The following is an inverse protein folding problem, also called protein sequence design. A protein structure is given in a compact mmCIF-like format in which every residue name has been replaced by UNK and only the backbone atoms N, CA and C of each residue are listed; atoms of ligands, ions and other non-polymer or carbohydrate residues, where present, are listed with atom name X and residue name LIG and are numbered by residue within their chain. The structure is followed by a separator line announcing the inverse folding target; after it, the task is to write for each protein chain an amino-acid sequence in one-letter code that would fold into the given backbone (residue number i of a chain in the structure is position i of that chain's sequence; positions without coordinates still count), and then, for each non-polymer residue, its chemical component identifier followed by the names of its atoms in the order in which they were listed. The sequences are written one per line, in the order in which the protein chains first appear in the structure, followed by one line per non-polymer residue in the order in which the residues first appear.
data_IF_329265166288
#
_entry.id   IF_329265166288
#
_cell.length_a   1.000
_cell.length_b   1.000
_cell.length_c   1.000
_cell.angle_alpha   90.00
_cell.angle_beta   90.00
_cell.angle_gamma   90.00
#
_symmetry.space_group_name_H-M   'P 1'
#
loop_
_entity.id
_entity.type
_entity.pdbx_description
1 polymer ?
#
# COMPACT_ATOMS: atom_id res chain seq x y z
N UNK A 1 -14.33 -20.22 3.06
CA UNK A 1 -14.33 -18.64 2.42
C UNK A 1 -13.15 -18.22 2.81
N UNK A 2 -12.25 -17.90 1.82
CA UNK A 2 -10.83 -17.63 2.70
C UNK A 2 -11.14 -16.08 2.99
N UNK A 3 -10.94 -15.44 4.58
CA UNK A 3 -10.48 -14.14 5.10
C UNK A 3 -9.46 -13.41 4.32
N UNK A 4 -9.54 -12.32 3.37
CA UNK A 4 -8.53 -11.61 2.70
C UNK A 4 -8.52 -10.41 3.63
N UNK A 5 -6.96 -10.78 4.56
CA UNK A 5 -6.36 -9.91 5.01
C UNK A 5 -5.88 -8.76 4.57
N UNK A 6 -6.59 -7.65 4.53
CA UNK A 6 -5.73 -6.17 4.55
C UNK A 6 -5.20 -5.66 5.40
N UNK A 7 -3.64 -5.80 5.02
CA UNK A 7 -2.56 -5.04 5.89
C UNK A 7 -3.14 -3.48 6.46
N UNK A 8 -2.76 -2.78 7.23
CA UNK A 8 -2.71 -1.10 7.87
C UNK A 8 -1.58 -0.48 6.26
N UNK A 9 -1.57 0.27 6.47
CA UNK A 9 -0.91 1.33 5.03
C UNK A 9 0.51 1.69 5.57
N UNK A 10 0.30 1.65 6.87
CA UNK A 10 1.99 1.10 7.68
C UNK A 10 2.73 0.35 7.99
N UNK A 11 1.45 -1.16 8.10
CA UNK A 11 2.40 -2.87 8.13
C UNK A 11 3.45 -2.55 7.07
N UNK A 12 4.33 -3.36 7.85
CA UNK A 12 5.91 -3.90 6.79
C UNK A 12 4.71 -4.78 5.83
N UNK A 13 5.30 -4.66 4.75
CA UNK A 13 4.63 -5.27 3.01
C UNK A 13 2.95 -4.82 2.99
N UNK A 14 2.48 -3.53 3.63
CA UNK A 14 1.32 -3.12 2.72
C UNK A 14 1.58 -2.80 1.47
N UNK A 15 3.11 -2.41 1.36
CA UNK A 15 3.25 -1.84 -0.20
C UNK A 15 3.80 -2.76 -0.99
N UNK A 16 4.24 -3.78 -0.64
CA UNK A 16 5.01 -5.03 -1.67
C UNK A 16 3.67 -5.55 -2.80
N UNK A 17 2.56 -5.43 -2.73
CA UNK A 17 1.63 -5.73 -3.69
C UNK A 17 1.44 -5.07 -4.61
N UNK A 18 2.13 -3.08 -4.37
CA UNK A 18 1.96 -2.33 -4.83
C UNK A 18 3.05 -2.31 -6.10
N UNK A 19 2.21 -1.91 -7.07
CA UNK A 19 3.68 -1.33 -8.47
C UNK A 19 4.48 -0.49 -7.86
N UNK A 20 4.67 0.28 -6.90
CA UNK A 20 5.26 1.32 -6.66
C UNK A 20 6.22 0.73 -5.55
N UNK A 21 6.26 -0.55 -5.00
CA UNK A 21 6.84 -1.18 -4.30
C UNK A 21 8.86 -1.23 -4.84
N UNK A 22 9.27 -0.66 -3.65
CA UNK A 22 11.21 -0.72 -3.96
C UNK A 22 11.32 -2.06 -3.41
N UNK A 23 12.59 -1.95 -4.17
CA UNK A 23 13.64 -3.26 -3.12
C UNK A 23 13.72 -3.74 -1.57
N UNK A 24 13.51 -2.27 -1.33
CA UNK A 24 14.02 -1.66 0.18
C UNK A 24 12.71 -1.72 0.85
N UNK A 25 11.62 -2.07 0.19
CA UNK A 25 10.27 -2.08 0.77
C UNK A 25 9.44 -0.84 1.25
N UNK A 26 9.74 0.24 0.59
CA UNK A 26 9.20 1.62 0.48
C UNK A 26 8.61 1.74 -0.83
N UNK A 27 7.59 2.94 -0.77
CA UNK A 27 6.53 3.51 -1.17
C UNK A 27 6.75 4.42 -2.37
N UNK A 28 7.32 4.32 -3.66
CA UNK A 28 7.58 5.53 -4.27
C UNK A 28 6.38 6.12 -4.71
N UNK A 29 5.26 6.00 -4.64
CA UNK A 29 4.29 6.73 -4.72
C UNK A 29 4.28 8.54 -4.42
N UNK A 30 4.25 9.45 -5.00
CA UNK A 30 4.47 10.51 -4.67
C UNK A 30 3.25 11.09 -4.42
N UNK A 31 2.24 10.42 -4.49
CA UNK A 31 0.70 11.15 -3.95
C UNK A 31 0.96 10.35 -2.25
N UNK A 32 1.42 9.03 -1.82
CA UNK A 32 1.06 8.32 -1.10
C UNK A 32 1.75 8.95 -0.38
N UNK A 33 2.95 9.35 -0.04
CA UNK A 33 4.25 10.43 0.60
C UNK A 33 3.48 11.72 0.58
N UNK A 34 2.88 12.34 0.24
CA UNK A 34 2.25 13.79 0.05
C UNK A 34 0.98 13.69 1.15
N UNK A 35 0.63 12.52 1.04
CA UNK A 35 -0.73 12.06 1.82
C UNK A 35 -0.52 10.99 2.78
N UNK A 36 0.81 10.97 3.29
CA UNK A 36 0.89 10.05 4.13
C UNK A 36 0.46 9.51 5.55
N UNK A 37 0.29 10.62 6.28
CA UNK A 37 -0.65 10.84 7.79
C UNK A 37 -2.08 10.79 7.39
N UNK A 38 -3.15 11.68 5.88
CA UNK A 38 -4.10 10.71 6.26
C UNK A 38 -4.07 9.29 5.32
N UNK A 39 -3.85 8.69 4.47
CA UNK A 39 -3.95 7.54 4.53
C UNK A 39 -3.62 6.43 5.85
N UNK A 40 -2.45 6.91 6.96
CA UNK A 40 -2.28 6.16 8.24
C UNK A 40 -3.19 6.42 8.71
N UNK A 41 -3.73 7.85 9.43
CA UNK A 41 -4.05 7.81 10.37
C UNK A 41 -5.82 8.56 9.77
N UNK A 42 -6.33 9.04 8.99
CA UNK A 42 -7.77 9.20 8.64
C UNK A 42 -8.43 8.42 8.18
N UNK A 43 -8.00 8.12 6.94
CA UNK A 43 -8.57 6.66 6.00
C UNK A 43 -8.32 5.30 6.27
N UNK A 44 -7.21 5.29 7.38
CA UNK A 44 -6.74 3.74 7.08
C UNK A 44 -6.05 2.89 6.13
N UNK A 45 -6.40 3.22 5.24
CA UNK A 45 -6.21 2.51 3.82
C UNK A 45 -5.73 3.91 2.56
N UNK A 46 -4.68 3.34 1.58
CA UNK A 46 -4.20 3.86 0.72
C UNK A 46 -5.16 3.91 -0.79
N UNK A 47 -6.03 4.98 -1.26
CA UNK A 47 -6.39 5.37 -2.08
C UNK A 47 -5.59 5.02 -3.30
N UNK A 48 -4.16 5.19 -3.45
CA UNK A 48 -3.05 5.73 -4.27
C UNK A 48 -2.40 4.12 -4.76
N UNK A 49 -2.92 3.21 -3.71
CA UNK A 49 -2.53 1.49 -3.79
C UNK A 49 -2.93 1.04 -5.37
N UNK A 50 -1.82 0.98 -6.35
CA UNK A 50 -2.04 -0.03 -7.30
C UNK A 50 -1.13 -1.26 -7.22
N UNK A 51 -2.35 -2.55 -7.20
CA UNK A 51 -1.97 -3.72 -6.93
C UNK A 51 -1.28 -4.25 -8.23
N UNK A 52 0.20 -4.56 -7.99
CA UNK A 52 0.28 -5.21 -9.57
C UNK A 52 -0.66 -6.53 -9.50
N UNK A 53 -1.20 -6.31 -11.11
CA UNK A 53 -2.18 -7.68 -11.38
C UNK A 53 -1.32 -8.74 -11.28
N UNK A 54 -1.38 -9.81 -10.91
CA UNK A 54 -0.62 -11.04 -11.12
C UNK A 54 -0.84 -11.51 -12.23
N UNK A 55 -0.34 -12.03 -13.09
CA UNK A 55 -0.80 -12.72 -14.72
C UNK A 55 -1.01 -14.07 -14.04
N UNK A 56 -2.18 -14.26 -14.00
CA UNK A 56 -2.52 -15.78 -13.73
C UNK A 56 -2.53 -16.34 -15.03
#
# INVERSE_FOLDING_TARGET
MSAKIILHPDAPGYCKECIYDTKDGQCMNEEYKKNAYKVICVWHYCKYKKVRKERK
#
